data_IF_230650422910
#
_entry.id   IF_230650422910
#
_cell.length_a   1.000
_cell.length_b   1.000
_cell.length_c   1.000
_cell.angle_alpha   90.00
_cell.angle_beta   90.00
_cell.angle_gamma   90.00
#
_symmetry.space_group_name_H-M   'P 1'
#
loop_
_entity.id
_entity.type
_entity.pdbx_description
1 polymer ?
#
# COMPACT_ATOMS: atom_id res chain seq x y z
N UNK A 1 4.76 2.30 -5.13
CA UNK A 1 5.02 3.44 -5.14
C UNK A 1 5.81 4.10 -6.27
N UNK A 2 6.01 3.57 -7.07
CA UNK A 2 6.69 4.16 -8.73
C UNK A 2 5.19 4.61 -9.25
N UNK A 3 4.87 3.58 -9.37
CA UNK A 3 3.28 4.21 -10.40
C UNK A 3 3.12 5.05 -9.42
N UNK A 4 2.30 5.00 -8.47
CA UNK A 4 2.08 6.30 -7.74
C UNK A 4 2.47 7.57 -8.01
N UNK A 5 3.92 7.55 -8.06
CA UNK A 5 4.77 8.76 -8.29
C UNK A 5 4.59 9.01 -10.42
N UNK A 6 4.28 7.75 -11.07
CA UNK A 6 4.36 8.04 -12.39
C UNK A 6 3.35 8.94 -12.59
N UNK A 7 2.01 8.69 -12.47
CA UNK A 7 0.89 8.51 -12.62
C UNK A 7 0.12 9.07 -11.52
N UNK A 8 0.49 10.63 -10.82
CA UNK A 8 -0.50 10.18 -9.54
C UNK A 8 -2.14 10.46 -9.51
N UNK A 9 -2.78 11.18 -10.98
CA UNK A 9 -3.78 11.42 -11.09
C UNK A 9 -4.69 10.01 -10.99
N UNK A 10 -3.72 8.53 -11.17
CA UNK A 10 -4.54 7.38 -11.63
C UNK A 10 -4.22 6.61 -10.68
N UNK A 11 -3.66 6.67 -9.19
CA UNK A 11 -3.20 6.31 -7.94
C UNK A 11 -4.31 6.57 -7.00
N UNK A 12 -3.98 5.63 -6.13
CA UNK A 12 -5.25 5.32 -4.86
C UNK A 12 -5.28 7.30 -4.07
N UNK A 13 -6.46 7.89 -4.17
CA UNK A 13 -6.20 8.85 -3.66
C UNK A 13 -6.15 8.79 -2.37
N UNK A 14 -6.57 7.99 -1.36
CA UNK A 14 -5.85 8.02 0.08
C UNK A 14 -5.05 7.73 0.28
N UNK A 15 -4.05 6.85 -0.63
CA UNK A 15 -2.53 6.99 -0.57
C UNK A 15 -1.72 8.32 -0.59
N UNK A 16 -2.26 8.94 -1.69
CA UNK A 16 -1.86 10.29 -1.90
C UNK A 16 -2.53 11.75 -1.16
N UNK A 17 -3.22 11.33 -0.58
CA UNK A 17 -3.77 12.26 0.47
C UNK A 17 -3.20 12.00 1.73
N UNK A 18 -2.66 11.12 1.95
CA UNK A 18 -1.66 10.80 3.41
C UNK A 18 -0.40 10.88 2.89
N UNK A 19 0.21 10.58 2.18
CA UNK A 19 1.72 11.23 1.97
C UNK A 19 1.21 12.86 1.64
N UNK A 20 0.65 13.30 0.91
CA UNK A 20 0.67 14.82 0.66
C UNK A 20 0.36 15.53 2.44
N UNK A 21 -0.35 15.09 2.98
CA UNK A 21 -0.32 15.45 4.60
C UNK A 21 0.94 15.46 5.46
N UNK A 22 1.59 14.03 5.57
CA UNK A 22 2.52 13.62 5.89
C UNK A 22 3.96 14.63 5.65
N UNK A 23 3.55 14.80 4.21
CA UNK A 23 4.71 15.55 3.42
C UNK A 23 5.14 17.01 4.06
N UNK A 24 3.62 17.42 4.15
CA UNK A 24 3.06 18.93 4.53
C UNK A 24 3.43 19.33 5.90
N UNK A 25 3.41 18.04 6.47
CA UNK A 25 3.42 18.31 8.52
C UNK A 25 5.10 18.36 8.27
N UNK A 26 5.70 17.24 7.22
CA UNK A 26 7.61 17.70 7.07
C UNK A 26 8.13 18.98 7.14
N UNK A 27 7.71 19.41 5.98
CA UNK A 27 7.74 20.79 5.33
C UNK A 27 7.54 22.01 6.09
N UNK A 28 6.61 21.76 7.11
CA UNK A 28 6.58 23.01 8.44
C UNK A 28 7.20 22.76 9.65
N UNK A 29 7.27 21.74 9.85
CA UNK A 29 8.27 21.19 10.96
C UNK A 29 9.72 21.40 10.99
N UNK A 30 10.18 21.32 9.67
CA UNK A 30 11.71 21.52 9.29
C UNK A 30 11.35 23.06 9.02
N UNK A 31 10.65 24.10 9.27
CA UNK A 31 11.16 25.35 9.11
C UNK A 31 10.93 25.63 7.16
N UNK A 32 10.92 25.01 6.37
CA UNK A 32 10.84 25.24 4.91
C UNK A 32 9.64 26.18 4.60
N UNK A 33 8.53 25.82 5.29
CA UNK A 33 7.49 26.55 4.65
C UNK A 33 6.24 26.76 6.32
N UNK A 34 6.11 27.70 6.48
CA UNK A 34 5.20 28.58 7.69
C UNK A 34 3.93 28.10 7.27
N UNK A 35 3.43 27.60 6.43
CA UNK A 35 1.72 27.74 6.04
C UNK A 35 1.40 26.16 5.81
N UNK A 36 0.86 25.13 6.71
CA UNK A 36 0.16 24.01 6.48
C UNK A 36 -0.38 23.94 4.86
N UNK A 37 -0.88 25.12 4.44
CA UNK A 37 -1.31 24.95 3.15
C UNK A 37 -0.62 25.03 2.09
N UNK A 38 0.22 26.10 1.85
CA UNK A 38 1.06 25.99 0.88
C UNK A 38 2.04 24.81 1.16
N UNK A 39 2.32 24.39 2.03
CA UNK A 39 3.61 22.86 2.21
C UNK A 39 2.52 21.96 1.84
N UNK A 40 0.98 21.58 1.90
CA UNK A 40 0.48 20.67 1.33
C UNK A 40 -0.02 20.74 -0.27
N UNK A 41 0.01 21.93 -0.58
CA UNK A 41 0.30 22.13 -2.11
C UNK A 41 1.57 21.97 -3.00
N UNK A 42 2.99 22.43 -2.07
CA UNK A 42 4.23 22.11 -2.88
C UNK A 42 4.01 20.79 -2.61
N UNK A 43 3.71 19.96 -1.18
CA UNK A 43 3.90 18.38 -1.87
C UNK A 43 3.21 17.62 -2.90
N UNK A 44 1.96 18.26 -2.91
CA UNK A 44 1.07 17.76 -4.23
C UNK A 44 1.83 18.05 -5.77
N UNK A 45 2.47 19.54 -5.70
CA UNK A 45 2.90 20.02 -6.73
C UNK A 45 4.43 18.84 -7.40
N UNK A 46 5.33 18.79 -6.47
CA UNK A 46 6.15 18.05 -6.48
C UNK A 46 5.66 16.57 -7.02
N UNK A 47 4.49 16.05 -6.68
CA UNK A 47 4.13 14.90 -7.65
C UNK A 47 3.98 14.95 -8.75
N UNK A 48 2.75 16.16 -9.03
CA UNK A 48 2.32 16.32 -10.09
C UNK A 48 3.01 16.75 -11.17
N UNK A 49 4.44 17.47 -10.88
CA UNK A 49 5.43 17.44 -11.78
C UNK A 49 6.17 16.82 -12.39
N UNK A 50 6.41 15.79 -11.51
CA UNK A 50 7.22 14.28 -11.67
C UNK A 50 8.85 14.47 -10.93
N UNK A 51 8.93 15.77 -10.22
CA UNK A 51 10.03 15.86 -9.03
C UNK A 51 10.20 15.01 -8.76
N UNK A 52 9.03 14.51 -7.98
CA UNK A 52 9.00 13.33 -6.75
C UNK A 52 9.91 11.93 -7.44
N UNK A 53 9.51 11.73 -8.49
CA UNK A 53 10.02 10.87 -9.64
C UNK A 53 11.27 10.67 -9.57
N UNK A 54 11.55 11.79 -10.02
CA UNK A 54 12.99 11.85 -10.78
C UNK A 54 14.03 11.88 -9.09
N UNK A 55 13.91 12.65 -8.05
CA UNK A 55 14.31 12.35 -6.97
C UNK A 55 14.36 11.33 -6.18
N UNK A 56 13.18 10.13 -6.32
CA UNK A 56 13.74 8.84 -6.13
C UNK A 56 13.95 8.16 -6.57
N UNK A 57 14.51 8.35 -8.50
CA UNK A 57 15.44 7.21 -9.01
C UNK A 57 16.75 7.76 -8.85
N UNK A 58 17.09 9.09 -8.90
CA UNK A 58 18.29 9.55 -8.14
C UNK A 58 18.65 8.87 -6.51
N UNK A 59 17.89 8.93 -5.90
CA UNK A 59 18.05 8.56 -4.46
C UNK A 59 18.19 6.85 -4.43
N UNK A 60 17.76 5.76 -5.37
CA UNK A 60 17.60 4.60 -5.65
C UNK A 60 19.04 4.26 -6.08
N UNK A 61 19.44 5.17 -7.29
CA UNK A 61 20.83 5.01 -8.12
C UNK A 61 21.99 5.14 -6.51
N UNK A 62 21.59 6.06 -6.35
CA UNK A 62 22.58 6.94 -5.01
C UNK A 62 22.86 5.78 -3.98
N UNK A 63 21.75 5.24 -3.78
CA UNK A 63 22.16 3.98 -2.67
C UNK A 63 22.49 2.70 -3.44
N UNK A 64 22.90 2.54 -4.50
CA UNK A 64 23.46 1.26 -5.18
C UNK A 64 22.54 0.59 -6.13
N UNK A 65 21.33 1.10 -6.13
CA UNK A 65 20.03 0.16 -7.22
C UNK A 65 20.36 0.66 -8.23
N UNK A 66 19.47 -0.01 -9.39
CA UNK A 66 19.77 0.14 -10.60
C UNK A 66 19.07 1.48 -11.08
N UNK A 67 20.15 2.07 -12.03
CA UNK A 67 20.20 3.84 -12.70
C UNK A 67 18.58 3.82 -12.92
N UNK A 68 17.73 2.80 -13.87
CA UNK A 68 17.10 3.16 -14.51
C UNK A 68 15.56 1.98 -13.77
N UNK A 69 15.88 1.91 -12.45
CA UNK A 69 14.75 1.82 -11.33
C UNK A 69 13.70 2.43 -11.95
N UNK A 70 13.42 3.89 -11.48
CA UNK A 70 11.94 4.57 -11.75
C UNK A 70 11.53 3.94 -13.37
N UNK A 71 11.73 4.10 -14.06
CA UNK A 71 11.73 3.95 -15.27
C UNK A 71 10.40 2.59 -15.96
N UNK A 72 11.51 1.48 -15.16
CA UNK A 72 11.69 -0.05 -15.32
C UNK A 72 11.56 -1.21 -14.18
N UNK A 73 10.73 -0.27 -13.13
CA UNK A 73 10.70 -1.31 -12.20
C UNK A 73 10.44 -2.45 -12.15
N UNK A 74 9.02 -3.10 -12.49
CA UNK A 74 9.70 -4.60 -13.19
C UNK A 74 10.65 -5.58 -13.39
N UNK A 75 11.56 -4.91 -14.37
CA UNK A 75 12.38 -5.94 -14.69
C UNK A 75 13.49 -5.78 -13.49
N UNK A 76 13.56 -5.48 -12.00
CA UNK A 76 14.18 -5.47 -11.11
C UNK A 76 14.18 -5.99 -9.55
N UNK A 77 12.05 -5.78 -10.06
CA UNK A 77 11.68 -6.89 -8.58
C UNK A 77 11.53 -8.01 -8.98
N UNK A 78 11.65 -8.38 -8.07
CA UNK A 78 11.55 -10.37 -7.95
C UNK A 78 9.73 -10.33 -7.93
N UNK A 79 9.22 -11.77 -8.91
CA UNK A 79 8.17 -12.01 -8.79
C UNK A 79 7.43 -13.00 -8.27
N UNK A 80 6.69 -13.37 -7.34
CA UNK A 80 5.86 -14.21 -6.52
C UNK A 80 5.61 -15.82 -7.97
N UNK A 81 5.96 -16.95 -7.72
CA UNK A 81 5.44 -17.62 -8.12
C UNK A 81 4.05 -17.98 -8.20
N UNK A 82 3.12 -17.99 -7.52
CA UNK A 82 1.76 -17.68 -7.18
C UNK A 82 1.45 -16.44 -7.01
N UNK A 83 0.55 -15.64 -7.88
CA UNK A 83 -0.16 -14.67 -7.63
C UNK A 83 -1.92 -14.80 -7.91
N UNK A 84 -2.66 -14.56 -6.88
CA UNK A 84 -4.25 -14.92 -7.24
C UNK A 84 -4.47 -14.18 -5.56
N UNK A 85 -6.50 -13.76 -6.44
CA UNK A 85 -7.08 -13.15 -5.34
C UNK A 85 -7.74 -13.76 -4.42
N UNK A 86 -8.04 -13.32 -3.48
CA UNK A 86 -8.34 -13.97 -2.08
C UNK A 86 -9.99 -12.93 -2.25
N UNK A 87 -11.01 -13.99 -2.54
CA UNK A 87 -12.38 -13.58 -2.41
C UNK A 87 -13.32 -13.43 -1.63
N UNK A 88 -14.00 -12.20 -0.83
CA UNK A 88 -14.63 -12.53 -0.28
C UNK A 88 -16.15 -13.78 -0.39
N UNK A 89 -16.54 -14.56 1.09
CA UNK A 89 -17.01 -15.39 1.32
C UNK A 89 -18.77 -15.26 0.77
N UNK A 90 -19.12 -13.32 1.58
CA UNK A 90 -20.21 -13.24 0.69
C UNK A 90 -19.97 -11.85 0.75
N UNK A 91 -21.11 -11.19 -0.50
CA UNK A 91 -20.75 -9.95 -0.89
C UNK A 91 -21.26 -9.10 0.72
N UNK A 92 -20.68 -7.66 0.06
CA UNK A 92 -20.84 -7.30 1.41
C UNK A 92 -19.78 -5.60 1.40
N UNK A 93 -19.38 -5.08 2.54
CA UNK A 93 -18.57 -4.24 2.53
C UNK A 93 -17.49 -4.29 3.41
N UNK A 94 -15.88 -3.45 2.95
CA UNK A 94 -14.99 -4.07 4.18
C UNK A 94 -15.07 -2.86 5.38
N UNK A 95 -15.46 -3.43 6.51
CA UNK A 95 -15.74 -2.77 8.04
C UNK A 95 -14.68 -2.60 8.69
N UNK A 96 -13.96 -3.56 8.76
CA UNK A 96 -12.60 -3.14 9.62
C UNK A 96 -11.43 -4.01 9.01
N UNK A 97 -10.15 -3.63 9.37
CA UNK A 97 -8.69 -4.41 9.09
C UNK A 97 -8.23 -4.60 10.43
N UNK A 98 -7.88 -5.78 10.93
CA UNK A 98 -7.03 -6.36 11.84
C UNK A 98 -5.42 -5.82 10.85
N UNK A 99 -4.82 -4.55 11.04
CA UNK A 99 -3.82 -4.85 10.00
C UNK A 99 -2.71 -5.32 10.90
N UNK A 100 -2.56 -5.62 12.14
CA UNK A 100 -1.36 -6.47 12.34
C UNK A 100 -1.56 -7.80 12.04
N UNK A 101 -2.69 -8.50 12.02
CA UNK A 101 -2.43 -9.73 11.18
C UNK A 101 -2.90 -9.53 10.18
N UNK A 102 -2.85 -8.57 9.17
CA UNK A 102 -2.62 -9.01 7.82
C UNK A 102 -0.66 -8.78 7.63
N UNK A 103 -0.14 -7.76 8.59
CA UNK A 103 1.14 -7.83 8.69
C UNK A 103 2.29 -9.55 8.93
N UNK A 104 1.28 -9.84 9.88
CA UNK A 104 1.56 -11.31 10.78
C UNK A 104 1.17 -12.24 9.32
N UNK A 105 0.33 -12.18 8.91
CA UNK A 105 0.25 -12.83 7.55
C UNK A 105 1.15 -12.54 6.18
N UNK A 106 2.09 -11.77 6.45
CA UNK A 106 3.06 -11.27 5.49
C UNK A 106 4.44 -12.25 5.36
N UNK A 107 4.29 -12.09 7.50
CA UNK A 107 5.16 -12.54 7.75
C UNK A 107 6.01 -14.27 7.40
N UNK A 108 4.12 -14.79 7.92
CA UNK A 108 3.72 -16.22 7.44
C UNK A 108 4.31 -16.42 5.70
N UNK A 109 4.12 -15.50 4.83
CA UNK A 109 4.70 -15.59 3.35
C UNK A 109 6.24 -16.07 3.58
N UNK A 110 6.47 -14.89 4.29
CA UNK A 110 8.08 -15.16 4.09
C UNK A 110 8.56 -13.59 3.68
N UNK A 111 8.17 -12.19 3.95
CA UNK A 111 8.01 -11.36 3.66
C UNK A 111 8.32 -10.44 4.59
N UNK A 112 8.92 -11.09 6.14
CA UNK A 112 9.37 -10.22 7.01
C UNK A 112 10.31 -11.64 7.74
N UNK A 113 10.88 -10.91 8.64
CA UNK A 113 11.78 -11.81 9.95
C UNK A 113 11.15 -12.20 11.27
N UNK A 114 11.30 -13.68 11.48
CA UNK A 114 10.61 -14.23 12.43
C UNK A 114 11.74 -14.16 13.42
N UNK A 115 13.05 -14.29 12.82
CA UNK A 115 14.21 -13.68 14.12
C UNK A 115 15.51 -13.16 13.28
N UNK A 116 15.92 -12.50 14.43
CA UNK A 116 17.29 -11.16 13.86
C UNK A 116 18.03 -12.11 12.93
N UNK A 117 18.46 -11.36 11.16
CA UNK A 117 19.21 -12.12 10.28
C UNK A 117 18.87 -13.09 9.53
N UNK A 118 17.28 -13.74 10.09
CA UNK A 118 16.52 -14.47 8.93
C UNK A 118 16.22 -13.85 7.96
N UNK A 119 16.73 -14.47 6.32
CA UNK A 119 16.85 -13.97 5.29
C UNK A 119 14.86 -13.79 4.97
N UNK A 120 14.46 -12.87 3.94
CA UNK A 120 13.21 -11.94 3.93
C UNK A 120 12.85 -12.54 1.89
N UNK A 121 11.62 -12.99 1.38
CA UNK A 121 11.86 -12.72 0.15
C UNK A 121 10.85 -11.66 0.10
N UNK A 122 11.56 -11.02 -0.98
CA UNK A 122 10.96 -9.81 -1.45
C UNK A 122 10.07 -9.82 -2.58
N UNK A 123 9.79 -11.27 -3.22
CA UNK A 123 8.57 -11.34 -3.92
C UNK A 123 7.09 -11.62 -3.34
N UNK A 124 7.20 -11.90 -2.19
CA UNK A 124 6.02 -12.07 -1.54
C UNK A 124 5.15 -10.62 -0.63
N UNK A 125 3.89 -11.41 -0.45
CA UNK A 125 2.97 -10.18 -0.23
C UNK A 125 2.07 -9.92 -0.07
N UNK A 126 1.23 -8.89 0.19
CA UNK A 126 -0.37 -8.45 0.01
C UNK A 126 -0.12 -7.48 -1.08
N UNK A 127 -0.76 -7.09 -1.96
CA UNK A 127 -1.46 -5.72 -2.67
C UNK A 127 -2.98 -5.74 -3.13
N UNK A 128 -3.09 -4.77 -3.32
CA UNK A 128 -4.42 -4.31 -4.01
C UNK A 128 -5.65 -4.69 -2.78
N UNK A 129 -5.10 -4.21 -1.58
CA UNK A 129 -6.12 -4.95 -0.08
C UNK A 129 -7.21 -3.67 -0.70
N UNK A 130 -8.36 -4.38 0.17
CA UNK A 130 -9.74 -3.31 -0.59
C UNK A 130 -9.44 -2.69 0.74
N UNK A 131 -9.99 -1.57 0.46
CA UNK A 131 -9.80 -0.23 1.74
C UNK A 131 -11.24 -0.52 2.59
N UNK A 132 -11.32 0.05 3.86
CA UNK A 132 -12.55 0.55 4.23
C UNK A 132 -13.58 1.15 3.33
N UNK A 133 -14.81 0.68 3.56
CA UNK A 133 -15.87 1.13 2.72
C UNK A 133 -15.61 0.36 1.75
N UNK A 134 -15.25 -0.29 1.11
CA UNK A 134 -14.92 -1.00 -0.70
C UNK A 134 -16.13 -1.97 -0.49
N UNK A 135 -16.53 -2.29 -1.71
CA UNK A 135 -17.82 -3.09 -2.12
C UNK A 135 -17.15 -4.36 -2.64
N UNK A 136 -17.21 -5.87 -1.96
CA UNK A 136 -16.48 -6.67 -1.78
C UNK A 136 -17.40 -8.07 -2.07
N UNK A 137 -17.01 -8.66 -2.79
CA UNK A 137 -17.36 -10.46 -3.04
C UNK A 137 -18.88 -10.37 -4.21
N UNK A 138 -19.08 -11.55 -4.43
CA UNK A 138 -19.95 -12.12 -5.41
C UNK A 138 -21.03 -11.03 -5.56
N UNK A 139 -21.36 -10.43 -7.01
CA UNK A 139 -21.95 -9.79 -7.65
C UNK A 139 -21.86 -8.00 -7.48
N UNK A 140 -20.20 -7.67 -6.68
CA UNK A 140 -20.00 -6.75 -6.68
C UNK A 140 -19.09 -6.45 -7.44
N UNK A 141 -18.93 -6.02 -8.67
CA UNK A 141 -17.98 -6.35 -9.63
C UNK A 141 -16.67 -7.49 -9.26
N UNK A 142 -16.89 -8.70 -8.76
CA UNK A 142 -16.37 -9.39 -8.37
C UNK A 142 -14.43 -8.91 -7.27
N UNK A 143 -14.82 -7.71 -6.34
CA UNK A 143 -13.82 -7.24 -6.22
C UNK A 143 -13.20 -8.29 -4.77
N UNK A 144 -11.82 -8.55 -5.13
CA UNK A 144 -11.32 -9.14 -3.97
C UNK A 144 -10.81 -8.43 -2.98
N UNK A 145 -10.81 -9.15 -1.66
CA UNK A 145 -10.55 -8.41 -0.53
C UNK A 145 -8.74 -8.04 -1.03
N UNK A 146 -7.64 -9.12 -1.34
CA UNK A 146 -7.05 -8.33 -1.83
C UNK A 146 -6.47 -9.16 -2.59
N UNK A 147 -5.07 -9.38 -3.44
CA UNK A 147 -4.50 -10.13 -3.69
C UNK A 147 -2.81 -10.73 -2.98
N UNK A 148 -2.80 -11.82 -3.11
CA UNK A 148 -2.02 -12.47 -2.16
C UNK A 148 -0.51 -12.91 -3.32
N UNK A 149 0.76 -12.83 -2.79
CA UNK A 149 1.99 -13.21 -4.08
C UNK A 149 2.80 -14.12 -2.87
N UNK A 150 2.69 -14.90 -3.33
CA UNK A 150 3.35 -16.50 -2.64
C UNK A 150 4.10 -17.00 -3.10
N UNK A 151 5.36 -18.11 -2.27
CA UNK A 151 5.97 -18.21 -3.16
C UNK A 151 5.82 -20.35 -3.23
N UNK A 152 4.40 -20.43 -3.11
CA UNK A 152 4.00 -22.00 -2.75
C UNK A 152 2.53 -21.76 -2.73
N UNK A 153 1.81 -22.92 -3.70
CA UNK A 153 0.36 -23.02 -3.34
C UNK A 153 0.13 -23.09 -1.47
N UNK A 154 0.67 -23.79 -1.01
CA UNK A 154 0.57 -24.19 0.65
C UNK A 154 0.59 -22.81 1.54
N UNK A 155 1.15 -21.69 1.09
CA UNK A 155 1.72 -20.51 1.54
C UNK A 155 0.23 -19.73 0.98
N UNK A 156 0.05 -19.74 -0.64
CA UNK A 156 -1.23 -18.64 -0.73
C UNK A 156 -2.46 -19.45 -0.03
N UNK A 157 -2.80 -20.69 0.50
CA UNK A 157 -4.08 -20.99 1.16
C UNK A 157 -4.02 -20.54 2.72
N UNK A 158 -2.66 -20.69 3.15
CA UNK A 158 -2.09 -20.67 4.64
C UNK A 158 -2.62 -18.25 4.65
N UNK A 159 -2.09 -18.09 4.06
CA UNK A 159 -2.72 -16.62 3.99
C UNK A 159 -3.72 -16.28 3.46
N UNK A 160 -4.47 -16.95 2.72
CA UNK A 160 -5.68 -16.71 2.49
C UNK A 160 -6.95 -17.00 3.65
N UNK A 161 -6.47 -17.61 4.07
CA UNK A 161 -7.28 -17.86 5.41
C UNK A 161 -7.14 -16.91 6.44
N UNK A 162 -5.58 -16.46 7.02
CA UNK A 162 -5.06 -15.26 7.51
C UNK A 162 -5.84 -13.87 7.03
N UNK A 163 -6.11 -13.84 5.31
CA UNK A 163 -6.35 -12.63 4.95
C UNK A 163 -8.08 -12.10 5.30
N UNK A 164 -8.64 -13.63 5.08
CA UNK A 164 -9.90 -13.55 5.48
C UNK A 164 -10.57 -13.76 6.27
N UNK A 165 -9.66 -14.13 7.76
CA UNK A 165 -9.51 -13.88 9.06
C UNK A 165 -9.48 -12.07 9.45
N UNK A 166 -8.74 -11.54 8.76
CA UNK A 166 -8.04 -10.08 9.04
C UNK A 166 -8.87 -8.74 8.87
N UNK A 167 -10.09 -9.13 7.90
CA UNK A 167 -10.85 -8.57 6.97
C UNK A 167 -12.27 -8.75 7.45
N UNK A 168 -12.77 -7.30 8.09
CA UNK A 168 -14.49 -7.68 8.28
C UNK A 168 -14.87 -7.68 7.29
N UNK A 169 -16.29 -8.21 6.86
CA UNK A 169 -16.91 -7.47 5.61
C UNK A 169 -18.14 -7.70 6.79
N UNK A 170 -19.08 -6.26 6.14
CA UNK A 170 -20.75 -6.48 6.72
C UNK A 170 -21.21 -6.06 5.94
N UNK A 171 -22.99 -6.32 5.53
CA UNK A 171 -23.68 -6.46 4.74
C UNK A 171 -24.46 -4.38 4.81
N UNK A 172 -23.93 -4.08 5.56
CA UNK A 172 -23.88 -2.14 5.89
C UNK A 172 -22.96 -1.70 5.09
N UNK A 173 -22.65 -0.59 4.54
CA UNK A 173 -21.53 0.44 4.24
C UNK A 173 -21.08 0.81 5.65
N UNK A 174 -19.70 0.83 5.95
CA UNK A 174 -19.42 1.60 7.49
C UNK A 174 -19.59 3.08 7.12
N UNK A 175 -19.80 3.79 8.43
CA UNK A 175 -19.34 5.60 8.01
C UNK A 175 -18.12 5.47 7.86
N UNK A 176 -17.69 6.38 6.62
CA UNK A 176 -16.81 7.20 6.20
C UNK A 176 -15.38 7.45 7.64
N UNK A 177 -14.65 7.20 7.89
CA UNK A 177 -13.74 7.87 8.88
C UNK A 177 -12.86 9.00 7.91
N UNK A 178 -12.59 9.98 9.00
CA UNK A 178 -11.60 10.82 8.23
C UNK A 178 -10.27 10.58 8.11
N UNK A 179 -9.40 10.84 7.40
CA UNK A 179 -7.78 9.87 6.96
C UNK A 179 -7.34 10.59 8.17
N UNK A 180 -7.06 11.82 8.46
CA UNK A 180 -6.52 12.62 9.65
C UNK A 180 -7.34 13.07 10.94
N UNK A 181 -7.13 12.01 11.94
CA UNK A 181 -7.81 12.40 13.18
C UNK A 181 -7.60 13.45 13.83
N UNK A 182 -6.30 13.72 13.68
CA UNK A 182 -5.79 14.83 14.92
C UNK A 182 -3.96 15.54 14.44
N UNK A 183 -3.87 16.32 14.58
CA UNK A 183 -2.07 17.22 14.19
C UNK A 183 -1.86 17.47 15.40
N UNK A 184 -0.82 17.14 16.23
CA UNK A 184 -0.43 17.58 17.51
C UNK A 184 1.12 18.53 16.96
N UNK A 185 0.77 19.40 17.33
CA UNK A 185 1.81 20.35 17.55
C UNK A 185 2.44 20.99 18.86
#
# INVERSE_FOLDING_TARGET
>A
SVQAMANPAEADERLISVCVALVGEMLVNSGLVDSPVTAREQARASLDSGAALERFGKMVAGLGGPADFAENPEKHLATAAVVRPVMAAEAGFVSAHATRDLGVAIIGLGGGRTQPGAPIDHAVGLSAVAGPGAAVGPGRDDRPLALIHAASETDYEAATAAVRAAIAVSAEQPTPRPLELDVVR
#
